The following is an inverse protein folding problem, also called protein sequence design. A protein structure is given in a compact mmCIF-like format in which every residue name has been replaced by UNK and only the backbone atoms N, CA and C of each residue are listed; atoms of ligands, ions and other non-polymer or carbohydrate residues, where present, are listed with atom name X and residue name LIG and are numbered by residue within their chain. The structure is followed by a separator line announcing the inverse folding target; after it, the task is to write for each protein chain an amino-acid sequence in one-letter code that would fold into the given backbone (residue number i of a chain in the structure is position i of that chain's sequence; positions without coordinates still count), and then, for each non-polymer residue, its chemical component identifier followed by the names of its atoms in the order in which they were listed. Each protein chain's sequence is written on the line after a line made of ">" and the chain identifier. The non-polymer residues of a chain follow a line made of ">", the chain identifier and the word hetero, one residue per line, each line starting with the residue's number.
data_IF_786414359377
#
_entry.id   IF_786414359377
#
_cell.length_a   1.000
_cell.length_b   1.000
_cell.length_c   1.000
_cell.angle_alpha   90.00
_cell.angle_beta   90.00
_cell.angle_gamma   90.00
#
_symmetry.space_group_name_H-M   'P 1'
#
loop_
_entity.id
_entity.type
_entity.pdbx_description
1 polymer ?
#
# COMPACT_ATOMS: atom_id res chain seq x y z
N UNK A 1 40.36 6.86 -16.78
CA UNK A 1 39.34 6.17 -16.98
C UNK A 1 37.84 6.69 -16.53
N UNK A 2 36.76 7.32 -16.65
CA UNK A 2 35.86 6.58 -15.56
C UNK A 2 35.62 5.07 -15.53
N UNK A 3 35.31 5.06 -14.87
CA UNK A 3 34.72 3.29 -14.52
C UNK A 3 33.53 3.31 -15.69
N UNK A 4 33.42 2.43 -16.44
CA UNK A 4 32.03 1.72 -16.75
C UNK A 4 30.70 1.84 -16.17
N UNK A 5 29.78 2.39 -16.13
CA UNK A 5 28.37 2.20 -15.14
C UNK A 5 28.02 0.69 -15.33
N UNK A 6 27.61 0.44 -14.39
CA UNK A 6 27.57 -0.83 -13.31
C UNK A 6 26.48 -1.33 -14.19
N UNK A 7 25.79 -0.96 -15.33
CA UNK A 7 24.52 -1.35 -15.50
C UNK A 7 24.30 -0.87 -17.16
N UNK A 8 23.58 -1.86 -17.92
CA UNK A 8 24.26 -1.55 -19.43
C UNK A 8 25.17 -1.68 -20.23
N UNK A 9 25.90 -2.22 -19.55
CA UNK A 9 27.87 -2.52 -20.25
C UNK A 9 28.09 -2.86 -21.67
N UNK A 10 26.72 -4.22 -21.80
CA UNK A 10 26.76 -4.57 -22.87
C UNK A 10 26.36 -3.72 -24.26
N UNK A 11 25.05 -2.63 -23.49
CA UNK A 11 24.56 -1.54 -24.50
C UNK A 11 25.51 -1.01 -25.04
N UNK A 12 26.31 0.00 -23.79
CA UNK A 12 27.79 0.49 -24.33
C UNK A 12 28.87 0.08 -25.16
N UNK A 13 29.05 -1.28 -24.89
CA UNK A 13 30.37 -2.16 -25.47
C UNK A 13 29.66 -2.24 -26.82
N UNK A 14 28.21 -2.46 -26.95
CA UNK A 14 27.55 -2.48 -29.08
C UNK A 14 27.43 -0.92 -29.04
N UNK A 15 27.37 -0.16 -28.49
CA UNK A 15 27.40 1.30 -29.18
C UNK A 15 28.73 1.46 -29.26
N UNK A 16 29.78 1.28 -28.96
CA UNK A 16 31.12 1.91 -28.82
C UNK A 16 31.68 0.89 -30.29
N UNK A 17 31.34 -0.32 -30.55
CA UNK A 17 31.54 -1.16 -31.24
C UNK A 17 30.73 -0.49 -32.90
N UNK A 18 29.82 -0.54 -32.63
CA UNK A 18 29.29 0.27 -33.85
C UNK A 18 29.66 1.76 -34.40
N UNK A 19 29.72 2.51 -33.29
CA UNK A 19 30.57 3.41 -33.59
C UNK A 19 32.34 3.43 -34.11
N UNK A 20 32.92 2.73 -34.28
CA UNK A 20 34.26 1.85 -34.47
C UNK A 20 34.10 1.47 -36.00
N UNK A 21 32.55 0.82 -36.56
CA UNK A 21 32.61 0.56 -37.49
C UNK A 21 31.91 1.31 -38.69
N UNK A 22 32.10 2.68 -38.77
CA UNK A 22 31.09 3.28 -39.34
C UNK A 22 32.12 3.68 -40.64
N UNK A 23 32.08 4.35 -41.67
CA UNK A 23 32.81 4.78 -42.53
C UNK A 23 33.31 5.69 -42.13
N UNK A 24 34.57 6.29 -42.59
CA UNK A 24 35.59 7.63 -42.35
C UNK A 24 34.26 8.60 -42.57
N UNK A 25 34.27 9.36 -41.09
CA UNK A 25 33.71 10.41 -40.74
C UNK A 25 33.66 11.15 -39.08
N UNK A 26 32.90 12.20 -38.95
CA UNK A 26 33.02 12.33 -37.88
C UNK A 26 31.02 12.25 -37.36
N UNK A 27 31.25 11.83 -36.10
CA UNK A 27 29.96 11.79 -35.28
C UNK A 27 29.96 12.69 -34.14
N UNK A 28 29.00 13.79 -33.78
CA UNK A 28 28.51 14.54 -33.10
C UNK A 28 27.18 13.90 -32.48
N UNK A 29 27.16 13.56 -30.91
CA UNK A 29 26.02 14.05 -30.49
C UNK A 29 25.37 15.27 -29.40
N UNK A 30 24.27 15.34 -29.83
CA UNK A 30 23.94 16.55 -28.81
C UNK A 30 22.59 15.92 -28.41
N UNK A 31 22.66 16.42 -27.19
CA UNK A 31 21.60 16.48 -26.31
C UNK A 31 20.26 17.30 -26.66
N UNK A 32 19.38 16.98 -26.51
CA UNK A 32 17.80 17.85 -26.99
C UNK A 32 16.62 17.67 -25.81
N UNK A 33 16.13 18.92 -25.70
CA UNK A 33 15.04 18.43 -24.47
C UNK A 33 14.25 18.08 -24.94
N UNK A 34 13.17 16.82 -24.22
CA UNK A 34 12.07 15.86 -24.12
C UNK A 34 11.23 17.13 -24.69
N UNK A 35 9.56 16.49 -25.05
CA UNK A 35 8.35 16.93 -25.11
C UNK A 35 8.47 18.26 -25.52
N UNK A 36 9.25 19.04 -26.83
CA UNK A 36 9.71 20.48 -26.72
C UNK A 36 9.11 21.07 -27.62
N UNK A 37 8.48 20.24 -29.03
CA UNK A 37 7.98 20.81 -30.16
C UNK A 37 9.15 20.09 -31.14
N UNK A 38 10.02 19.48 -31.10
CA UNK A 38 10.83 19.75 -31.85
C UNK A 38 10.69 18.20 -32.87
N UNK A 39 9.96 18.68 -34.17
CA UNK A 39 9.51 17.69 -34.71
C UNK A 39 10.54 16.22 -34.99
N UNK A 40 11.79 16.46 -35.18
CA UNK A 40 12.21 15.14 -35.25
C UNK A 40 12.69 14.27 -34.13
N UNK A 41 12.42 14.94 -32.83
CA UNK A 41 12.75 14.22 -31.54
C UNK A 41 11.03 13.71 -31.14
N UNK A 42 9.80 14.45 -31.52
CA UNK A 42 8.94 14.24 -31.62
C UNK A 42 8.37 12.87 -32.19
N UNK A 43 8.84 12.73 -33.54
CA UNK A 43 8.72 11.41 -34.35
C UNK A 43 9.45 10.46 -34.05
N UNK A 44 10.76 10.49 -33.60
CA UNK A 44 11.77 9.34 -32.63
C UNK A 44 10.91 8.69 -31.70
N UNK A 45 10.09 9.89 -30.80
CA UNK A 45 10.07 9.04 -29.33
C UNK A 45 8.40 8.49 -29.51
N UNK A 46 7.68 8.90 -30.68
CA UNK A 46 6.31 8.59 -30.77
C UNK A 46 6.43 7.23 -31.44
N UNK A 47 7.34 7.07 -32.28
CA UNK A 47 8.00 5.57 -33.23
C UNK A 47 8.35 4.54 -31.62
N UNK A 48 9.36 5.12 -30.89
CA UNK A 48 9.57 4.22 -30.19
C UNK A 48 8.85 3.84 -28.89
N UNK A 49 7.84 4.74 -28.78
CA UNK A 49 6.86 4.54 -27.82
C UNK A 49 5.46 3.26 -28.99
N UNK A 50 5.57 3.65 -29.92
CA UNK A 50 4.53 2.55 -30.46
C UNK A 50 5.53 1.37 -30.69
N UNK A 51 6.83 1.21 -30.87
CA UNK A 51 7.35 -0.39 -31.02
C UNK A 51 7.62 -0.75 -29.38
N UNK A 52 7.53 0.00 -28.27
CA UNK A 52 7.68 -0.80 -26.77
C UNK A 52 5.74 -1.02 -26.74
N UNK A 53 5.06 -0.69 -27.09
CA UNK A 53 3.90 -1.55 -27.44
C UNK A 53 3.60 -2.52 -28.35
N UNK A 54 4.17 -2.62 -29.21
CA UNK A 54 3.71 -3.58 -30.45
C UNK A 54 4.66 -5.27 -29.74
N UNK A 55 3.80 -6.21 -30.85
CA UNK A 55 3.73 -7.88 -29.90
C UNK A 55 4.88 -8.07 -31.15
N UNK A 56 5.57 -7.16 -32.07
CA UNK A 56 7.08 -7.95 -32.92
C UNK A 56 8.14 -7.67 -32.20
N UNK A 57 9.12 -8.53 -31.48
CA UNK A 57 10.27 -8.56 -30.96
C UNK A 57 11.60 -8.22 -31.90
N UNK A 58 11.31 -6.78 -31.68
CA UNK A 58 12.58 -5.62 -32.67
C UNK A 58 13.45 -6.10 -32.58
N UNK A 59 14.14 -6.73 -31.52
CA UNK A 59 15.30 -7.47 -30.89
C UNK A 59 15.65 -8.30 -29.83
N UNK A 60 16.29 -9.46 -29.73
CA UNK A 60 16.70 -10.63 -28.70
C UNK A 60 17.86 -9.12 -27.68
N UNK A 61 17.45 -8.66 -26.77
CA UNK A 61 18.25 -8.02 -26.07
C UNK A 61 18.04 -7.86 -24.89
N UNK A 62 19.11 -9.03 -24.45
CA UNK A 62 18.88 -9.37 -22.76
C UNK A 62 18.48 -8.27 -21.95
N UNK A 63 17.60 -9.01 -20.91
CA UNK A 63 17.24 -7.94 -19.91
C UNK A 63 18.77 -7.81 -18.76
N UNK A 64 18.58 -6.79 -18.68
CA UNK A 64 19.36 -6.61 -17.09
C UNK A 64 18.62 -7.18 -15.97
N UNK A 65 19.13 -7.86 -14.68
CA UNK A 65 19.40 -8.52 -13.34
C UNK A 65 17.83 -7.50 -12.73
N UNK A 66 18.10 -5.76 -12.75
CA UNK A 66 17.23 -5.01 -12.10
C UNK A 66 15.69 -5.09 -12.79
N UNK A 67 15.66 -5.54 -14.16
CA UNK A 67 14.52 -5.37 -15.02
C UNK A 67 14.07 -6.58 -15.10
N UNK A 68 14.63 -7.88 -14.73
CA UNK A 68 13.80 -9.37 -14.06
C UNK A 68 13.28 -9.14 -13.20
N UNK A 69 14.28 -8.32 -12.17
CA UNK A 69 13.46 -8.47 -10.75
C UNK A 69 12.11 -7.71 -10.44
N UNK A 70 12.13 -6.64 -11.31
CA UNK A 70 11.09 -5.89 -11.29
C UNK A 70 9.69 -6.79 -11.73
N UNK A 71 10.50 -7.22 -13.08
CA UNK A 71 8.86 -8.19 -13.50
C UNK A 71 8.72 -9.33 -12.51
N UNK A 72 9.78 -10.03 -12.59
CA UNK A 72 9.11 -11.12 -10.85
C UNK A 72 8.65 -10.26 -9.77
N UNK A 73 8.96 -9.30 -9.57
CA UNK A 73 8.33 -8.55 -8.10
C UNK A 73 6.71 -8.35 -8.49
N UNK A 74 6.75 -7.94 -9.97
CA UNK A 74 5.55 -7.39 -10.11
C UNK A 74 4.50 -8.87 -10.46
N UNK A 75 5.21 -9.75 -11.08
CA UNK A 75 4.32 -11.16 -11.42
C UNK A 75 3.70 -11.49 -9.69
N UNK A 76 4.87 -11.46 -8.47
CA UNK A 76 4.53 -12.21 -7.43
C UNK A 76 3.60 -11.42 -6.98
N UNK A 77 3.52 -10.19 -6.71
CA UNK A 77 2.16 -9.08 -6.29
C UNK A 77 1.53 -8.91 -6.76
N UNK A 78 0.98 -9.77 -8.10
CA UNK A 78 -0.26 -9.74 -8.47
C UNK A 78 -1.20 -10.80 -8.40
N UNK A 79 -0.36 -11.86 -8.45
CA UNK A 79 -0.60 -13.06 -7.56
C UNK A 79 -0.91 -13.42 -6.50
N UNK A 80 -0.31 -12.92 -5.28
CA UNK A 80 -0.61 -12.69 -3.92
C UNK A 80 -2.18 -12.04 -4.35
N UNK A 81 -2.11 -10.68 -5.02
CA UNK A 81 -3.30 -10.11 -4.85
C UNK A 81 -4.38 -10.99 -5.09
N UNK A 82 -4.16 -11.39 -6.42
CA UNK A 82 -5.50 -12.43 -7.04
C UNK A 82 -5.78 -13.41 -5.92
N UNK A 83 -4.81 -14.12 -5.50
CA UNK A 83 -5.24 -14.80 -4.28
C UNK A 83 -5.59 -14.18 -3.05
N UNK A 84 -5.08 -13.12 -2.64
CA UNK A 84 -5.91 -12.72 -1.29
C UNK A 84 -7.43 -12.17 -2.05
N UNK A 85 -7.49 -11.76 -2.78
CA UNK A 85 -9.16 -11.17 -3.20
C UNK A 85 -9.72 -11.99 -3.66
N UNK A 86 -9.73 -13.32 -3.57
CA UNK A 86 -10.67 -14.41 -3.79
C UNK A 86 -10.74 -15.15 -2.19
N UNK A 87 -10.11 -14.75 -1.03
CA UNK A 87 -10.48 -15.96 -0.19
C UNK A 87 -10.63 -14.50 1.07
N UNK A 88 -10.48 -13.21 0.87
CA UNK A 88 -10.13 -11.84 1.87
C UNK A 88 -11.63 -11.55 2.65
N UNK A 89 -12.82 -12.18 1.83
CA UNK A 89 -14.30 -11.86 2.09
C UNK A 89 -14.49 -13.26 2.96
N UNK A 90 -13.78 -14.29 3.85
CA UNK A 90 -13.80 -15.20 4.35
C UNK A 90 -13.09 -14.59 6.00
N UNK A 91 -12.61 -13.50 6.01
CA UNK A 91 -11.83 -12.94 6.86
C UNK A 91 -11.82 -11.52 7.84
N UNK A 92 -12.14 -11.30 8.57
CA UNK A 92 -12.53 -10.09 9.48
C UNK A 92 -11.10 -8.94 8.81
N UNK A 93 -10.16 -9.33 8.52
CA UNK A 93 -9.08 -8.49 7.97
C UNK A 93 -9.89 -8.20 6.69
N UNK A 94 -10.02 -9.07 5.76
CA UNK A 94 -10.45 -8.84 4.49
C UNK A 94 -11.47 -7.46 4.20
N UNK A 95 -12.15 -7.46 5.50
CA UNK A 95 -13.00 -6.01 4.96
C UNK A 95 -12.50 -5.00 5.52
N UNK A 96 -10.86 -5.26 5.98
CA UNK A 96 -10.39 -3.68 6.26
C UNK A 96 -9.31 -3.64 5.31
N UNK A 97 -8.45 -4.40 4.83
CA UNK A 97 -7.34 -4.97 4.24
C UNK A 97 -7.29 -5.25 2.81
N UNK A 98 -7.60 -4.10 1.65
CA UNK A 98 -7.73 -4.65 0.25
C UNK A 98 -6.70 -4.86 -0.50
N UNK A 99 -5.42 -4.29 0.05
CA UNK A 99 -4.20 -4.80 -0.90
C UNK A 99 -3.46 -5.66 0.40
N UNK A 100 -2.74 -6.73 -0.46
CA UNK A 100 -1.64 -7.87 0.06
C UNK A 100 -0.24 -6.73 0.36
N UNK A 101 0.08 -5.23 -0.16
CA UNK A 101 1.03 -4.62 0.64
C UNK A 101 1.06 -4.36 1.50
N UNK A 102 2.24 -4.10 2.43
CA UNK A 102 2.48 -3.59 3.94
C UNK A 102 1.95 -2.62 4.11
N UNK A 103 1.41 -2.59 5.14
CA UNK A 103 0.81 -1.22 5.79
C UNK A 103 2.09 -0.20 6.36
N UNK A 104 2.44 0.93 6.04
CA UNK A 104 3.34 1.86 6.64
C UNK A 104 3.35 1.48 8.65
N UNK A 105 4.65 0.24 8.94
CA UNK A 105 3.96 0.12 9.99
C UNK A 105 4.81 1.71 11.03
N UNK A 106 5.46 2.44 10.57
CA UNK A 106 5.95 3.40 11.65
C UNK A 106 5.10 4.45 11.90
N UNK A 107 4.08 3.98 12.21
CA UNK A 107 3.24 5.72 12.83
C UNK A 107 2.38 5.07 13.71
N UNK A 108 2.08 3.88 14.71
CA UNK A 108 1.83 4.27 15.56
C UNK A 108 2.31 4.24 16.97
N UNK A 109 2.35 5.08 17.61
CA UNK A 109 3.37 5.62 18.94
C UNK A 109 3.67 4.54 19.92
N UNK A 110 3.48 3.45 20.30
CA UNK A 110 3.55 1.97 21.39
C UNK A 110 3.63 1.26 20.19
N UNK A 111 4.43 0.07 21.22
CA UNK A 111 4.33 -1.03 20.68
C UNK A 111 2.28 -2.06 21.45
N UNK A 112 2.11 -1.63 22.07
CA UNK A 112 0.62 -1.57 23.35
C UNK A 112 -0.14 -1.33 22.12
N UNK A 113 -0.35 -0.06 21.45
CA UNK A 113 -0.96 0.53 20.19
C UNK A 113 -1.41 -0.69 18.83
N UNK A 114 0.37 -0.60 18.63
CA UNK A 114 0.67 -1.30 17.44
C UNK A 114 -0.11 -3.23 16.97
N UNK A 115 -0.13 -3.50 18.78
CA UNK A 115 -0.30 -5.06 19.21
C UNK A 115 -2.28 -4.84 18.78
N UNK A 116 -2.32 -3.88 19.74
CA UNK A 116 -4.06 -3.93 19.83
C UNK A 116 -4.80 -3.31 18.62
N UNK A 117 -4.14 -2.64 17.38
CA UNK A 117 -4.45 -2.28 16.27
C UNK A 117 -4.47 -3.77 16.04
N UNK A 118 -3.48 -4.79 15.37
CA UNK A 118 -3.05 -5.87 15.03
C UNK A 118 -4.21 -6.51 15.31
N UNK A 119 -4.78 -6.94 16.67
CA UNK A 119 -5.79 -7.83 17.06
C UNK A 119 -7.30 -7.12 16.83
N UNK A 120 -7.45 -5.86 16.68
CA UNK A 120 -8.56 -5.11 16.25
C UNK A 120 -8.76 -5.68 14.76
N UNK A 121 -8.08 -5.49 13.98
CA UNK A 121 -7.87 -5.74 12.44
C UNK A 121 -8.13 -7.33 12.04
N UNK A 122 -7.83 -8.12 12.88
CA UNK A 122 -7.64 -10.04 13.46
C UNK A 122 -8.97 -10.30 13.41
N UNK A 123 -10.15 -9.71 14.59
CA UNK A 123 -10.90 -9.68 15.15
C UNK A 123 -10.69 -10.30 16.59
N UNK A 124 -9.45 -10.30 16.91
CA UNK A 124 -9.03 -10.91 18.27
C UNK A 124 -8.50 -9.76 19.11
N UNK A 125 -8.77 -8.64 19.43
CA UNK A 125 -9.28 -7.76 20.72
C UNK A 125 -9.69 -8.17 21.43
N UNK A 126 -9.16 -8.01 23.13
CA UNK A 126 -10.12 -8.64 24.27
C UNK A 126 -11.41 -8.26 24.40
N UNK A 127 -12.35 -8.02 23.28
CA UNK A 127 -14.01 -7.97 23.34
C UNK A 127 -14.14 -8.86 23.75
N UNK A 128 -15.87 -8.93 24.29
CA UNK A 128 -16.73 -10.07 24.64
C UNK A 128 -16.53 -11.25 23.56
N UNK A 129 -16.57 -10.88 22.05
CA UNK A 129 -17.11 -11.81 20.92
C UNK A 129 -15.75 -12.81 20.68
N UNK A 130 -14.51 -12.19 20.97
CA UNK A 130 -13.26 -12.89 21.27
C UNK A 130 -12.78 -14.13 22.22
N UNK A 131 -13.54 -13.14 23.42
CA UNK A 131 -12.69 -13.33 24.73
C UNK A 131 -13.71 -14.51 25.20
N UNK A 132 -15.29 -14.83 24.76
CA UNK A 132 -16.45 -16.08 24.85
C UNK A 132 -15.70 -17.21 23.61
N UNK A 133 -14.73 -16.84 22.35
CA UNK A 133 -14.70 -17.58 22.09
C UNK A 133 -13.19 -18.41 22.74
N UNK A 134 -12.65 -18.27 23.51
CA UNK A 134 -11.48 -18.79 24.12
C UNK A 134 -11.45 -19.30 25.45
N UNK A 135 -13.19 -19.02 25.82
CA UNK A 135 -13.88 -19.17 27.19
C UNK A 135 -12.86 -18.46 28.12
N UNK A 136 -12.58 -17.18 28.07
CA UNK A 136 -12.17 -15.36 28.90
C UNK A 136 -13.59 -14.79 29.25
N UNK A 137 -14.56 -14.88 28.55
CA UNK A 137 -16.19 -14.36 29.08
C UNK A 137 -16.99 -15.20 28.93
N UNK A 138 -18.23 -14.75 30.04
CA UNK A 138 -19.34 -15.91 29.74
C UNK A 138 -20.31 -15.37 28.62
N UNK A 139 -19.83 -14.00 28.33
CA UNK A 139 -20.74 -14.02 26.83
C UNK A 139 -20.30 -12.92 25.87
N UNK A 140 -20.81 -13.68 24.62
CA UNK A 140 -20.39 -13.15 23.35
C UNK A 140 -20.96 -11.32 22.95
N UNK A 141 -21.46 -11.25 24.35
CA UNK A 141 -22.30 -10.01 23.99
C UNK A 141 -21.58 -8.82 24.49
N UNK A 142 -22.22 -7.08 24.22
CA UNK A 142 -21.98 -6.18 25.02
C UNK A 142 -22.77 -5.74 26.12
N UNK A 143 -22.39 -5.80 27.15
CA UNK A 143 -23.25 -5.47 28.25
C UNK A 143 -24.48 -4.10 28.36
N UNK A 144 -23.90 -2.96 27.67
CA UNK A 144 -24.35 -2.19 27.53
C UNK A 144 -25.35 -2.18 26.32
N UNK A 145 -25.44 -2.74 25.41
CA UNK A 145 -26.89 -2.74 23.86
C UNK A 145 -26.79 -4.34 23.73
N UNK A 146 -25.96 -5.17 24.59
CA UNK A 146 -26.72 -6.50 23.77
C UNK A 146 -26.56 -6.98 23.00
N UNK A 147 -25.27 -6.25 21.64
CA UNK A 147 -25.08 -6.67 20.78
C UNK A 147 -23.72 -7.68 20.93
N UNK A 148 -23.57 -8.64 19.43
CA UNK A 148 -22.01 -9.30 19.63
C UNK A 148 -20.85 -7.93 19.37
N UNK A 149 -20.08 -7.94 20.81
CA UNK A 149 -19.34 -6.82 20.81
C UNK A 149 -17.78 -7.74 19.84
N UNK A 150 -17.95 -7.14 18.82
CA UNK A 150 -16.93 -7.09 17.62
C UNK A 150 -15.92 -5.75 17.31
N UNK A 151 -14.84 -5.39 16.68
CA UNK A 151 -14.30 -4.34 16.79
C UNK A 151 -15.07 -3.70 15.87
N UNK A 152 -15.72 -3.99 15.26
CA UNK A 152 -16.62 -2.94 14.20
C UNK A 152 -17.59 -2.20 15.18
N UNK A 153 -18.10 -3.50 16.12
CA UNK A 153 -19.35 -3.17 16.94
C UNK A 153 -18.64 -1.78 18.10
N UNK A 154 -17.48 -2.38 18.81
CA UNK A 154 -16.70 -1.14 19.70
C UNK A 154 -16.85 -0.01 18.98
N UNK A 155 -16.05 0.54 17.81
CA UNK A 155 -15.14 1.48 16.82
C UNK A 155 -16.26 2.11 16.13
N UNK A 156 -17.31 1.46 15.70
CA UNK A 156 -18.66 2.10 14.79
C UNK A 156 -19.99 2.50 15.59
N UNK A 157 -20.53 1.12 16.46
CA UNK A 157 -21.82 1.09 16.72
C UNK A 157 -22.21 1.46 18.16
N UNK A 158 -21.37 0.97 18.65
CA UNK A 158 -21.73 0.52 20.69
C UNK A 158 -22.53 1.91 20.77
N UNK A 159 -23.54 1.69 21.51
CA UNK A 159 -24.38 3.47 21.96
C UNK A 159 -23.60 3.48 23.25
N UNK A 160 -22.66 2.95 23.85
CA UNK A 160 -21.84 3.43 25.58
C UNK A 160 -21.04 4.58 24.60
N UNK A 161 -19.94 4.22 23.92
CA UNK A 161 -19.10 5.03 23.48
C UNK A 161 -19.25 6.22 22.16
N UNK A 162 -20.45 6.42 22.07
CA UNK A 162 -21.12 7.54 21.46
C UNK A 162 -20.70 8.61 21.49
N UNK A 163 -20.47 9.38 22.38
CA UNK A 163 -19.72 10.51 23.29
C UNK A 163 -18.18 10.74 22.69
N UNK A 164 -17.82 10.14 22.75
CA UNK A 164 -16.28 9.28 22.28
C UNK A 164 -16.04 9.28 20.70
N UNK A 165 -16.79 8.60 20.22
CA UNK A 165 -16.92 8.19 18.60
C UNK A 165 -17.24 9.50 17.81
N UNK A 166 -17.97 10.58 18.30
CA UNK A 166 -18.43 11.97 17.72
C UNK A 166 -16.90 12.71 17.69
N UNK A 167 -16.33 12.54 18.95
CA UNK A 167 -14.68 13.20 18.95
C UNK A 167 -14.17 12.98 18.19
N UNK A 168 -14.23 11.22 18.21
CA UNK A 168 -13.15 10.43 16.88
C UNK A 168 -13.63 11.06 15.47
N UNK A 169 -14.66 11.14 15.08
CA UNK A 169 -15.93 11.59 13.88
C UNK A 169 -15.33 12.83 13.81
N UNK A 170 -15.11 13.79 14.88
CA UNK A 170 -14.86 15.49 14.25
C UNK A 170 -13.29 15.10 13.95
N UNK A 171 -12.26 14.77 14.72
CA UNK A 171 -10.76 14.60 14.45
C UNK A 171 -10.53 13.89 13.06
N UNK A 172 -11.01 13.18 12.40
CA UNK A 172 -11.59 12.13 11.06
C UNK A 172 -11.29 13.38 10.28
N UNK A 173 -12.51 13.53 10.60
CA UNK A 173 -13.26 14.51 9.49
C UNK A 173 -12.43 15.66 9.09
N UNK A 174 -11.47 16.29 9.71
CA UNK A 174 -10.81 17.35 9.95
C UNK A 174 -9.61 17.09 9.11
N UNK A 175 -9.82 15.45 8.61
CA UNK A 175 -8.07 15.36 7.65
C UNK A 175 -8.75 14.61 6.41
N UNK A 176 -9.89 15.02 6.03
CA UNK A 176 -10.68 14.48 4.64
C UNK A 176 -11.18 12.94 4.70
N UNK A 177 -11.39 12.14 6.09
CA UNK A 177 -12.29 11.25 5.84
C UNK A 177 -13.43 10.95 6.27
N UNK A 178 -14.52 11.46 5.62
CA UNK A 178 -15.65 11.54 6.05
C UNK A 178 -16.94 10.72 6.31
N UNK A 179 -16.42 9.56 5.99
CA UNK A 179 -16.91 8.05 6.73
C UNK A 179 -16.02 7.20 7.23
N UNK A 180 -16.67 6.77 8.75
CA UNK A 180 -16.12 6.15 9.32
C UNK A 180 -16.68 4.59 8.64
N UNK A 181 -15.33 3.62 9.06
CA UNK A 181 -15.70 2.58 8.93
C UNK A 181 -14.36 1.67 9.61
N UNK A 182 -14.34 0.24 10.23
CA UNK A 182 -13.23 -0.29 10.35
C UNK A 182 -12.15 -0.32 9.50
N UNK A 183 -12.70 -0.43 8.60
CA UNK A 183 -11.68 0.26 7.16
C UNK A 183 -10.85 1.28 7.14
N UNK A 184 -11.29 2.85 7.23
CA UNK A 184 -10.57 3.52 7.28
C UNK A 184 -9.81 3.94 8.51
N UNK A 185 -10.42 3.45 9.98
CA UNK A 185 -9.85 3.95 11.34
C UNK A 185 -8.80 2.52 11.19
N UNK A 186 -8.61 1.94 11.18
CA UNK A 186 -7.64 0.71 10.96
C UNK A 186 -6.45 0.73 10.16
N UNK A 187 -6.88 1.38 9.05
CA UNK A 187 -5.62 1.56 8.16
C UNK A 187 -5.88 0.83 6.60
N UNK A 188 -7.34 0.64 6.27
CA UNK A 188 -7.38 0.17 4.65
C UNK A 188 -6.69 1.32 3.56
N UNK A 189 -7.67 1.66 3.25
CA UNK A 189 -7.41 2.73 1.84
C UNK A 189 -6.38 4.10 2.30
N UNK A 190 -6.81 4.52 3.38
CA UNK A 190 -5.88 5.00 4.31
C UNK A 190 -4.96 5.30 4.60
N UNK A 191 -4.25 3.93 4.92
CA UNK A 191 -2.52 3.82 5.56
C UNK A 191 -1.74 4.17 4.71
N UNK A 192 -1.87 4.75 3.51
CA UNK A 192 -0.48 5.31 2.93
C UNK A 192 -0.80 7.09 2.86
N UNK A 193 -2.13 7.33 3.20
CA UNK A 193 -2.31 8.66 3.33
C UNK A 193 -1.49 9.50 4.06
N UNK A 194 -1.42 11.07 3.67
CA UNK A 194 -0.56 11.59 4.92
C UNK A 194 -1.50 11.76 5.93
N UNK A 195 -3.22 11.58 6.07
CA UNK A 195 -3.85 11.28 7.17
C UNK A 195 -3.37 10.33 7.98
N UNK A 196 -3.06 9.02 7.51
CA UNK A 196 -3.39 7.81 8.22
C UNK A 196 -2.18 8.49 9.88
N UNK A 197 -1.43 9.06 10.29
CA UNK A 197 -0.77 9.12 11.82
C UNK A 197 -1.96 9.82 12.55
N UNK A 198 -2.50 10.97 11.68
CA UNK A 198 -4.00 12.07 12.63
C UNK A 198 -4.76 10.57 12.96
N UNK A 199 -4.87 9.57 11.81
CA UNK A 199 -6.18 8.90 12.11
C UNK A 199 -5.82 7.75 13.42
N UNK A 200 -4.58 7.45 13.43
CA UNK A 200 -4.35 6.57 14.16
C UNK A 200 -4.12 6.91 15.82
N UNK A 201 -3.63 8.70 15.44
CA UNK A 201 -3.92 9.55 17.04
C UNK A 201 -5.58 9.39 17.54
N UNK A 202 -6.07 9.99 16.45
CA UNK A 202 -7.36 9.75 17.33
C UNK A 202 -8.12 8.27 17.18
N UNK A 203 -7.91 7.67 17.00
CA UNK A 203 -8.74 6.27 17.39
C UNK A 203 -7.84 5.55 18.91
N UNK A 204 -6.33 6.24 18.73
CA UNK A 204 -5.56 5.95 19.98
C UNK A 204 -6.49 6.60 21.40
N UNK A 205 -6.79 8.12 21.07
CA UNK A 205 -7.46 8.73 21.86
C UNK A 205 -8.84 8.25 22.59
N UNK A 206 -9.50 7.87 21.25
CA UNK A 206 -10.55 7.02 21.43
C UNK A 206 -10.47 5.70 22.42
N UNK A 207 -9.57 5.05 22.29
CA UNK A 207 -9.61 3.80 22.65
C UNK A 207 -9.47 4.07 24.61
N UNK A 208 -8.72 5.10 24.67
CA UNK A 208 -7.61 6.12 25.99
C UNK A 208 -9.45 6.42 26.89
N UNK A 209 -10.18 6.99 25.97
CA UNK A 209 -11.47 7.82 26.74
C UNK A 209 -12.83 6.56 26.77
N UNK A 210 -12.55 5.74 25.85
CA UNK A 210 -13.40 4.10 26.36
C UNK A 210 -13.18 3.22 27.67
N UNK A 211 -11.89 3.49 28.24
CA UNK A 211 -11.28 2.29 28.75
C UNK A 211 -11.34 0.85 29.21
N UNK A 212 -12.09 0.73 27.89
CA UNK A 212 -12.49 -0.82 27.20
C UNK A 212 -10.75 -1.87 27.53
N UNK A 213 -9.53 -1.15 27.38
CA UNK A 213 -8.77 -2.22 27.08
C UNK A 213 -7.55 -1.19 28.09
N UNK A 214 -7.80 -0.77 29.49
CA UNK A 214 -7.50 -0.91 30.75
C UNK A 214 -6.97 -1.90 31.46
N UNK A 215 -5.96 -2.64 31.72
CA UNK A 215 -5.94 -3.91 32.80
C UNK A 215 -6.63 -3.94 34.03
#
# INVERSE_FOLDING_TARGET
>A
MQPFPRSYSHLIATIHHNILRLPRGEVHFQWIPSHSGIQGNEAADRIAKQAATSDDPLADIPFEYSELKSIVQKGAWNFWQAKWTSIRGQFALGTIKPSVRPWSLRKLQTRRNETLFARLRLGTAPLNKALYQIRQAPSPLCPSCNTPETSHHYLISCTEFEEAREQLRRQVNSHGVLTLSTASLLGGDTSNCPAWPHICKAVEEFIGKTHRFQP
#
